data_IF_601302326805
#
_entry.id   IF_601302326805
#
_cell.length_a   1.000
_cell.length_b   1.000
_cell.length_c   1.000
_cell.angle_alpha   90.00
_cell.angle_beta   90.00
_cell.angle_gamma   90.00
#
_symmetry.space_group_name_H-M   'P 1'
#
loop_
_entity.id
_entity.type
_entity.pdbx_description
1 polymer ?
#
# COMPACT_ATOMS: atom_id res chain seq x y z
N UNK A 1 -18.03 21.48 -15.80
CA UNK A 1 -17.22 21.42 -15.03
C UNK A 1 -16.44 20.60 -15.82
N UNK A 2 -14.78 20.57 -16.20
CA UNK A 2 -14.49 19.48 -16.82
C UNK A 2 -13.05 19.47 -16.32
N UNK A 3 -12.66 18.14 -15.45
CA UNK A 3 -11.22 17.84 -14.82
C UNK A 3 -10.42 17.01 -15.73
N UNK A 4 -9.29 17.01 -15.63
CA UNK A 4 -8.26 16.51 -16.03
C UNK A 4 -8.18 14.71 -14.80
N UNK A 5 -8.22 13.75 -15.68
CA UNK A 5 -8.05 12.27 -14.66
C UNK A 5 -6.98 11.45 -15.37
N UNK A 6 -6.25 11.15 -14.50
CA UNK A 6 -4.94 10.07 -14.78
C UNK A 6 -5.49 8.70 -14.37
N UNK A 7 -5.24 7.90 -15.12
CA UNK A 7 -5.32 6.38 -14.00
C UNK A 7 -4.09 5.87 -14.10
N UNK A 8 -3.35 5.69 -12.98
CA UNK A 8 -2.33 4.96 -12.57
C UNK A 8 -1.57 3.76 -11.56
N UNK A 9 -1.64 2.69 -12.68
CA UNK A 9 -0.97 1.55 -11.91
C UNK A 9 0.19 1.60 -10.71
N UNK A 10 0.09 2.11 -9.79
CA UNK A 10 0.71 2.11 -8.80
C UNK A 10 1.80 0.87 -8.60
N UNK A 11 3.46 0.43 -8.68
CA UNK A 11 3.91 -0.82 -7.96
C UNK A 11 4.37 -1.57 -9.23
N UNK A 12 3.86 -1.36 -10.57
CA UNK A 12 4.39 -2.33 -11.68
C UNK A 12 4.46 -1.32 -12.82
N UNK A 13 5.49 -1.87 -13.73
CA UNK A 13 5.74 -1.77 -14.72
C UNK A 13 5.13 -2.06 -16.27
N UNK A 14 3.65 -3.09 -16.06
CA UNK A 14 3.31 -3.51 -16.60
C UNK A 14 1.45 -3.25 -16.60
N UNK A 15 0.74 -2.27 -17.79
CA UNK A 15 -0.89 -2.50 -17.45
C UNK A 15 -1.80 -3.42 -17.06
N UNK A 16 -2.29 -3.08 -16.15
CA UNK A 16 -3.08 -4.06 -15.37
C UNK A 16 -3.08 -4.86 -14.08
N UNK A 17 -1.75 -4.40 -13.87
CA UNK A 17 -0.79 -4.65 -12.59
C UNK A 17 -0.69 -3.71 -11.59
N UNK A 18 -0.08 -4.08 -10.91
CA UNK A 18 -0.56 -3.16 -9.30
C UNK A 18 -1.43 -2.64 -8.49
N UNK A 19 -1.32 -1.53 -7.88
CA UNK A 19 -2.48 -1.13 -6.96
C UNK A 19 -3.26 0.71 -8.40
N UNK A 20 -4.22 0.29 -9.01
CA UNK A 20 -4.78 1.78 -9.53
C UNK A 20 -5.49 2.47 -8.67
N UNK A 21 -4.69 3.81 -9.10
CA UNK A 21 -5.44 5.25 -8.09
C UNK A 21 -5.76 5.93 -9.80
N UNK A 22 -6.77 6.48 -9.22
CA UNK A 22 -7.04 8.00 -9.90
C UNK A 22 -6.62 9.09 -9.79
N UNK A 23 -6.09 9.91 -10.63
CA UNK A 23 -5.16 11.09 -9.82
C UNK A 23 -6.16 12.42 -10.49
N UNK A 24 -6.29 13.42 -9.75
CA UNK A 24 -7.08 14.67 -10.55
C UNK A 24 -6.17 15.67 -9.90
N UNK A 25 -5.26 16.42 -10.69
CA UNK A 25 -5.08 17.97 -10.34
C UNK A 25 -6.16 19.63 -10.17
N UNK A 26 -6.13 20.13 -8.97
CA UNK A 26 -7.26 20.83 -9.10
C UNK A 26 -6.84 22.19 -8.61
N UNK A 27 -6.65 23.44 -9.53
CA UNK A 27 -6.45 24.70 -9.02
C UNK A 27 -6.72 25.06 -7.53
N UNK A 28 -8.33 24.86 -7.49
CA UNK A 28 -8.60 25.12 -6.11
C UNK A 28 -9.40 23.75 -5.31
N UNK A 29 -9.63 23.67 -4.72
CA UNK A 29 -10.47 22.38 -3.48
C UNK A 29 -12.12 22.71 -4.38
N UNK A 30 -12.98 21.68 -4.79
CA UNK A 30 -14.23 21.53 -4.62
C UNK A 30 -14.87 20.73 -3.53
N UNK A 31 -16.14 20.88 -3.26
CA UNK A 31 -16.62 20.58 -2.44
C UNK A 31 -16.60 19.15 -1.82
N UNK A 32 -16.41 18.82 -0.30
CA UNK A 32 -16.14 17.26 -0.16
C UNK A 32 -17.17 16.17 -0.59
N UNK A 33 -18.46 16.87 -0.60
CA UNK A 33 -19.59 15.77 -1.13
C UNK A 33 -19.10 15.77 -2.86
N UNK A 34 -18.51 16.78 -3.23
CA UNK A 34 -18.00 16.39 -4.58
C UNK A 34 -17.14 15.50 -5.36
N UNK A 35 -15.80 15.53 -4.56
CA UNK A 35 -14.84 14.72 -4.36
C UNK A 35 -14.97 13.41 -3.98
N UNK A 36 -16.15 13.05 -2.79
CA UNK A 36 -16.46 11.88 -2.67
C UNK A 36 -16.99 11.33 -3.79
N UNK A 37 -17.89 11.68 -4.03
CA UNK A 37 -19.13 11.28 -5.50
C UNK A 37 -18.25 11.05 -6.41
N UNK A 38 -16.84 11.88 -7.19
CA UNK A 38 -16.24 11.57 -8.13
C UNK A 38 -15.40 10.05 -7.91
N UNK A 39 -15.09 9.78 -6.44
CA UNK A 39 -14.19 8.96 -6.10
C UNK A 39 -15.20 7.25 -6.11
N UNK A 40 -16.43 8.05 -5.74
CA UNK A 40 -17.85 6.60 -6.18
C UNK A 40 -17.54 6.06 -7.43
N UNK A 41 -17.89 7.17 -8.21
CA UNK A 41 -17.62 6.73 -10.10
C UNK A 41 -16.86 6.38 -10.52
N UNK A 42 -15.09 6.70 -9.97
CA UNK A 42 -14.63 6.32 -10.49
C UNK A 42 -13.83 4.61 -10.38
N UNK A 43 -14.54 4.35 -8.73
CA UNK A 43 -15.01 2.68 -8.34
C UNK A 43 -13.47 1.98 -8.38
N UNK A 44 -12.05 3.27 -8.10
CA UNK A 44 -11.03 2.78 -7.69
C UNK A 44 -10.39 2.35 -6.44
N UNK A 45 -9.64 1.99 -5.75
CA UNK A 45 -9.35 1.53 -4.66
C UNK A 45 -9.16 2.97 -3.97
N UNK A 46 -8.47 4.16 -4.58
CA UNK A 46 -8.47 5.49 -3.82
C UNK A 46 -8.33 6.60 -5.29
N UNK A 47 -8.77 7.50 -5.12
CA UNK A 47 -9.19 8.68 -5.99
C UNK A 47 -8.50 9.68 -5.23
N UNK A 48 -7.16 10.50 -5.37
CA UNK A 48 -6.09 11.30 -5.19
C UNK A 48 -6.58 12.40 -5.58
N UNK A 49 -6.82 13.32 -4.71
CA UNK A 49 -6.75 14.90 -5.36
C UNK A 49 -5.38 16.00 -5.13
N UNK A 50 -4.94 16.66 -5.60
CA UNK A 50 -4.22 17.58 -5.16
C UNK A 50 -4.29 19.07 -5.67
N UNK A 51 -3.86 19.77 -4.94
CA UNK A 51 -3.70 21.62 -5.16
C UNK A 51 -2.20 21.98 -4.79
N UNK A 52 -1.73 22.90 -6.04
CA UNK A 52 -0.56 23.37 -5.87
C UNK A 52 -0.45 24.11 -4.82
N UNK A 53 0.42 24.56 -3.78
CA UNK A 53 0.98 25.33 -2.58
C UNK A 53 2.06 25.52 -2.92
N UNK A 54 2.41 26.78 -3.72
CA UNK A 54 3.54 27.43 -3.90
C UNK A 54 4.83 25.92 -4.08
N UNK A 55 5.78 25.81 -3.38
CA UNK A 55 6.51 24.50 -3.64
C UNK A 55 5.94 23.27 -3.28
N UNK A 56 5.08 22.90 -2.52
CA UNK A 56 4.22 21.97 -2.26
C UNK A 56 2.83 21.94 -2.65
N UNK A 57 2.60 20.69 -2.51
CA UNK A 57 1.35 20.26 -3.13
C UNK A 57 0.12 19.81 -1.34
N UNK A 58 -1.02 20.42 -1.76
CA UNK A 58 -1.96 19.44 -0.63
C UNK A 58 -2.65 18.35 -1.36
N UNK A 59 -2.30 17.40 -0.41
CA UNK A 59 -3.21 16.12 -1.24
C UNK A 59 -4.25 15.54 -0.12
N UNK A 60 -5.27 14.64 -0.75
CA UNK A 60 -6.26 13.90 -0.29
C UNK A 60 -6.92 12.96 -0.63
N UNK A 61 -6.96 12.11 -0.50
CA UNK A 61 -7.08 10.04 -0.78
C UNK A 61 -8.90 9.87 -0.68
N UNK A 62 -9.26 9.51 -1.20
CA UNK A 62 -10.85 9.10 -1.13
C UNK A 62 -11.10 8.03 -1.91
N UNK A 63 -11.65 7.13 -0.94
CA UNK A 63 -12.01 5.21 -1.03
C UNK A 63 -13.39 5.85 -1.95
N UNK A 64 -14.06 5.35 -2.77
CA UNK A 64 -15.56 4.66 -2.97
C UNK A 64 -16.75 5.26 -1.95
N UNK A 65 -16.27 5.25 -0.35
CA UNK A 65 -16.81 5.77 0.75
C UNK A 65 -16.47 6.21 1.35
N UNK A 66 -15.15 6.93 1.92
CA UNK A 66 -14.82 7.94 2.74
C UNK A 66 -13.63 8.28 2.22
N UNK A 67 -13.41 9.29 2.96
CA UNK A 67 -11.89 10.15 2.56
C UNK A 67 -11.21 9.61 3.61
N UNK A 68 -9.92 8.86 3.36
CA UNK A 68 -8.95 8.42 4.53
C UNK A 68 -7.64 8.96 4.23
N UNK A 69 -6.69 9.32 5.84
CA UNK A 69 -6.06 10.05 6.28
C UNK A 69 -4.33 9.81 5.45
N UNK A 70 -4.69 8.33 5.15
CA UNK A 70 -2.98 8.35 4.49
C UNK A 70 -3.24 7.18 3.19
N UNK A 71 -2.72 7.46 2.06
CA UNK A 71 -2.82 6.41 0.89
C UNK A 71 -0.97 6.33 0.37
N UNK A 72 -0.60 5.61 0.83
CA UNK A 72 1.02 5.03 -0.17
C UNK A 72 0.77 5.52 -1.75
N UNK A 73 -0.02 4.39 -1.90
CA UNK A 73 0.65 3.93 -3.78
C UNK A 73 -0.43 5.06 -4.31
N UNK A 74 -1.49 6.03 -4.10
CA UNK A 74 -2.28 7.18 -4.69
C UNK A 74 -0.71 8.27 -4.45
N UNK A 75 -0.44 8.21 -3.74
CA UNK A 75 1.03 9.56 -3.22
C UNK A 75 2.18 8.93 -4.34
N UNK A 76 2.37 7.81 -4.68
CA UNK A 76 3.42 7.45 -5.66
C UNK A 76 2.62 8.03 -7.11
N UNK A 77 1.28 7.02 -7.05
CA UNK A 77 0.71 7.60 -8.45
C UNK A 77 0.67 9.33 -8.42
N UNK A 78 0.32 10.57 -7.59
CA UNK A 78 -0.10 11.49 -7.36
C UNK A 78 1.13 12.04 -8.11
N UNK A 79 2.83 11.50 -7.88
CA UNK A 79 4.01 11.85 -7.95
C UNK A 79 4.39 11.61 -9.30
N UNK A 80 4.17 10.24 -9.28
CA UNK A 80 4.15 10.23 -10.79
C UNK A 80 3.95 11.03 -12.27
N UNK A 81 2.56 11.59 -11.71
CA UNK A 81 1.66 12.42 -12.58
C UNK A 81 2.12 13.47 -12.58
N UNK A 82 2.48 14.07 -11.53
CA UNK A 82 3.57 15.44 -11.59
C UNK A 82 4.77 15.38 -12.42
N UNK A 83 5.81 14.42 -12.13
CA UNK A 83 6.92 14.48 -12.83
C UNK A 83 6.51 13.95 -14.25
N UNK A 84 5.83 13.18 -14.40
CA UNK A 84 6.45 12.10 -15.90
C UNK A 84 4.63 13.15 -16.84
N UNK A 85 3.91 13.49 -16.22
CA UNK A 85 2.54 14.13 -17.00
C UNK A 85 2.42 15.67 -17.07
N UNK A 86 3.35 16.21 -15.59
CA UNK A 86 2.88 17.44 -15.50
C UNK A 86 4.45 18.34 -15.34
N UNK A 87 5.29 17.78 -15.71
CA UNK A 87 6.51 17.86 -16.49
C UNK A 87 7.09 18.58 -14.98
N UNK A 88 6.93 18.79 -13.48
CA UNK A 88 7.74 18.90 -12.59
C UNK A 88 8.85 18.40 -12.47
N UNK A 89 10.17 19.36 -12.11
CA UNK A 89 11.64 19.04 -12.57
C UNK A 89 11.97 19.29 -10.52
N UNK A 90 11.00 19.17 -10.11
CA UNK A 90 11.47 19.16 -8.51
C UNK A 90 12.57 17.58 -8.34
N UNK A 91 13.30 17.50 -7.32
CA UNK A 91 14.22 16.19 -6.98
C UNK A 91 13.23 15.31 -6.10
N UNK A 92 12.60 16.13 -4.89
CA UNK A 92 11.57 15.70 -4.15
C UNK A 92 10.35 16.44 -4.09
N UNK A 93 9.03 15.94 -4.30
CA UNK A 93 7.85 16.24 -3.72
C UNK A 93 7.49 16.04 -2.60
N UNK A 94 6.87 17.07 -2.37
CA UNK A 94 6.47 17.61 -0.54
C UNK A 94 4.88 17.78 -0.93
N UNK A 95 4.32 16.79 -0.09
CA UNK A 95 2.67 16.33 0.03
C UNK A 95 2.24 17.19 1.34
N UNK A 96 1.04 17.94 1.90
CA UNK A 96 0.95 18.26 3.27
C UNK A 96 -0.74 17.59 2.85
N UNK A 97 -0.53 16.29 4.11
CA UNK A 97 -1.85 15.59 4.48
C UNK A 97 -2.35 15.94 5.46
N UNK A 98 -3.19 15.00 5.77
CA UNK A 98 -3.74 14.94 7.54
C UNK A 98 -2.82 13.89 8.29
N UNK A 99 -1.98 13.11 7.42
CA UNK A 99 -1.35 12.92 8.34
C UNK A 99 -0.01 13.42 8.57
N UNK A 100 0.63 14.54 8.13
CA UNK A 100 1.22 15.41 8.21
C UNK A 100 1.94 15.29 6.88
N UNK A 101 3.61 15.90 6.44
CA UNK A 101 4.03 16.10 5.19
C UNK A 101 4.53 14.79 4.83
N UNK A 102 4.92 14.19 3.71
CA UNK A 102 4.91 12.83 2.59
C UNK A 102 5.93 13.62 1.76
N UNK A 103 7.04 13.23 1.57
CA UNK A 103 8.12 13.07 0.71
C UNK A 103 7.53 11.96 -0.46
N UNK A 104 8.06 12.19 -1.61
CA UNK A 104 8.26 11.52 -3.15
C UNK A 104 9.60 12.19 -3.37
N UNK A 105 10.66 11.31 -3.34
CA UNK A 105 12.26 11.91 -4.33
C UNK A 105 12.26 10.53 -5.33
N UNK A 106 12.75 11.04 -6.66
CA UNK A 106 13.32 10.89 -8.21
C UNK A 106 14.82 10.55 -7.87
N UNK A 107 14.37 8.90 -8.05
CA UNK A 107 15.96 8.10 -8.22
C UNK A 107 16.87 8.37 -9.51
N UNK A 108 17.39 8.69 -9.84
CA UNK A 108 18.71 8.58 -10.81
C UNK A 108 18.25 7.67 -11.78
N UNK A 109 17.71 6.33 -11.42
CA UNK A 109 16.97 4.76 -12.15
C UNK A 109 15.67 5.25 -12.49
N UNK A 110 15.35 6.51 -11.93
CA UNK A 110 13.44 6.94 -12.48
C UNK A 110 12.62 6.03 -11.69
N UNK A 111 13.15 5.36 -10.40
CA UNK A 111 12.51 4.89 -9.57
C UNK A 111 11.51 5.77 -8.31
N UNK A 112 10.41 5.95 -8.02
CA UNK A 112 10.15 7.14 -7.11
C UNK A 112 9.99 5.97 -5.85
N UNK A 113 11.12 6.78 -4.59
CA UNK A 113 10.94 6.29 -3.06
C UNK A 113 9.81 7.80 -2.49
N UNK A 114 9.58 6.55 -1.64
CA UNK A 114 8.88 7.40 -0.25
C UNK A 114 9.33 6.80 1.16
N UNK A 115 9.38 8.02 1.86
CA UNK A 115 9.80 7.75 3.05
C UNK A 115 8.23 7.20 3.92
N UNK A 116 8.28 5.58 5.00
CA UNK A 116 7.28 5.67 5.82
C UNK A 116 8.27 5.18 6.92
N UNK A 117 7.91 5.55 8.38
CA UNK A 117 8.28 5.03 9.58
C UNK A 117 8.25 3.78 9.17
N UNK A 118 9.08 3.17 9.82
CA UNK A 118 9.10 1.38 10.56
C UNK A 118 8.20 0.91 11.39
N UNK A 119 7.65 -0.24 11.07
CA UNK A 119 6.91 -0.69 12.33
C UNK A 119 7.69 -1.54 12.93
N UNK A 120 7.62 -2.06 14.11
CA UNK A 120 8.35 -3.26 14.66
C UNK A 120 6.98 -4.22 15.23
N UNK A 121 6.81 -5.15 14.75
CA UNK A 121 5.53 -6.18 14.64
C UNK A 121 6.26 -6.90 15.78
N UNK A 122 5.49 -7.23 16.95
CA UNK A 122 5.84 -8.32 18.10
C UNK A 122 5.53 -9.67 17.83
N UNK A 123 5.99 -10.86 17.75
CA UNK A 123 5.44 -12.20 17.80
C UNK A 123 4.53 -12.17 18.83
N UNK A 124 3.93 -13.09 18.73
CA UNK A 124 1.74 -13.68 19.18
C UNK A 124 2.23 -14.85 18.87
N UNK A 125 1.38 -15.41 19.93
CA UNK A 125 0.29 -16.59 19.76
C UNK A 125 -0.53 -16.68 18.32
N UNK A 126 -0.39 -17.62 18.44
CA UNK A 126 -1.60 -17.43 17.07
C UNK A 126 -3.23 -17.05 17.43
N UNK A 127 -3.66 -16.37 16.94
CA UNK A 127 -5.00 -15.69 17.60
C UNK A 127 -6.34 -17.10 17.09
N UNK A 128 -7.00 -17.23 18.07
CA UNK A 128 -7.91 -18.77 17.62
C UNK A 128 -8.76 -18.21 16.76
N UNK A 129 -8.95 -19.10 15.81
CA UNK A 129 -9.82 -19.31 14.64
C UNK A 129 -8.97 -18.59 13.34
N UNK A 130 -7.95 -17.90 13.78
CA UNK A 130 -7.10 -16.64 12.33
C UNK A 130 -6.66 -17.68 11.03
N UNK A 131 -6.17 -18.63 11.67
CA UNK A 131 -5.34 -19.96 10.63
C UNK A 131 -6.99 -20.43 9.45
N UNK A 132 -7.87 -20.72 10.53
CA UNK A 132 -9.16 -21.25 9.82
C UNK A 132 -9.79 -20.01 8.76
N UNK A 133 -10.01 -19.22 9.32
CA UNK A 133 -10.25 -17.72 8.24
C UNK A 133 -9.71 -17.34 7.36
N UNK A 134 -8.55 -17.82 7.74
CA UNK A 134 -6.95 -17.94 6.32
C UNK A 134 -7.70 -18.53 5.29
N UNK A 135 -8.17 -20.13 6.03
CA UNK A 135 -7.73 -21.58 5.18
C UNK A 135 -6.66 -22.01 5.20
N UNK A 136 -5.81 -21.82 6.30
CA UNK A 136 -4.34 -22.16 6.59
C UNK A 136 -4.70 -23.55 7.54
N UNK A 137 -3.64 -24.28 7.86
CA UNK A 137 -4.00 -25.73 8.53
C UNK A 137 -2.45 -25.07 9.37
N UNK A 138 -1.58 -24.34 9.61
CA UNK A 138 -0.15 -24.13 10.39
C UNK A 138 -0.20 -22.74 9.44
N UNK A 139 1.15 -22.00 10.67
CA UNK A 139 1.91 -20.71 10.04
C UNK A 139 3.18 -20.99 10.86
N UNK A 140 4.06 -20.71 10.49
CA UNK A 140 5.55 -20.90 11.27
C UNK A 140 5.51 -19.68 12.26
N UNK A 141 5.23 -18.91 12.03
CA UNK A 141 4.94 -17.00 13.07
C UNK A 141 3.77 -16.34 12.67
N UNK A 142 3.83 -15.85 13.73
CA UNK A 142 2.02 -14.53 13.67
C UNK A 142 2.95 -13.49 14.50
N UNK A 143 2.95 -12.28 14.14
CA UNK A 143 3.30 -11.62 14.53
C UNK A 143 2.25 -10.24 14.89
N UNK A 144 2.35 -9.45 15.78
CA UNK A 144 1.34 -7.87 15.18
C UNK A 144 1.41 -6.85 15.61
N UNK A 145 1.38 -5.55 15.06
CA UNK A 145 1.07 -4.26 14.66
C UNK A 145 0.33 -3.62 14.82
N UNK A 146 -0.11 -3.17 13.49
CA UNK A 146 -1.43 -2.84 13.41
C UNK A 146 -2.18 -3.62 12.32
N UNK A 147 -1.40 -4.46 11.62
CA UNK A 147 -2.07 -5.85 10.74
C UNK A 147 -1.53 -7.09 11.71
N UNK A 148 -1.62 -8.29 11.29
CA UNK A 148 -1.55 -8.85 11.96
C UNK A 148 -0.56 -9.71 10.54
N UNK A 149 0.86 -10.05 11.01
CA UNK A 149 1.43 -10.60 9.78
C UNK A 149 1.55 -12.05 9.74
N UNK A 150 1.27 -13.56 8.84
CA UNK A 150 0.98 -14.54 9.15
C UNK A 150 2.03 -15.22 8.11
N UNK A 151 3.09 -15.44 9.05
CA UNK A 151 4.28 -16.44 8.22
C UNK A 151 4.10 -17.68 7.93
N UNK A 152 4.02 -18.15 6.73
CA UNK A 152 3.70 -19.75 6.35
C UNK A 152 4.81 -20.11 5.18
N UNK A 153 5.45 -21.49 5.37
CA UNK A 153 6.46 -22.24 4.50
C UNK A 153 6.57 -21.91 3.40
N UNK A 154 5.09 -22.34 2.89
CA UNK A 154 5.11 -23.29 1.57
C UNK A 154 4.00 -21.28 0.53
N UNK A 155 5.21 -20.53 -0.32
CA UNK A 155 4.32 -19.52 -1.19
C UNK A 155 3.47 -20.22 -2.09
N UNK A 156 3.11 -21.37 -2.28
CA UNK A 156 2.30 -22.05 -3.48
C UNK A 156 1.35 -21.98 -2.48
N UNK A 157 1.20 -22.00 -1.78
CA UNK A 157 -0.28 -21.97 -0.36
C UNK A 157 -0.93 -20.32 -0.79
N UNK A 158 0.11 -19.34 -0.70
CA UNK A 158 -0.62 -17.57 -1.30
C UNK A 158 -1.56 -17.76 -2.57
N UNK A 159 -1.30 -18.61 -3.86
CA UNK A 159 -1.65 -18.37 -4.90
C UNK A 159 -3.05 -19.10 -4.45
N UNK A 160 -3.71 -19.93 -3.65
CA UNK A 160 -4.58 -20.66 -3.40
C UNK A 160 -5.67 -20.44 -2.45
N UNK A 161 -5.23 -19.73 -1.74
CA UNK A 161 -5.92 -18.86 -0.27
C UNK A 161 -7.03 -18.35 -0.94
N UNK A 162 -8.48 -18.92 -0.04
CA UNK A 162 -9.55 -18.51 -0.20
C UNK A 162 -9.93 -17.94 1.19
N UNK A 163 -9.62 -16.64 1.59
CA UNK A 163 -9.85 -16.41 3.34
C UNK A 163 -12.00 -16.11 3.53
N UNK A 164 -11.61 -16.85 4.38
CA UNK A 164 -13.40 -16.04 5.22
C UNK A 164 -13.18 -14.69 5.29
N UNK A 165 -13.65 -13.77 4.85
CA UNK A 165 -13.49 -12.52 4.86
C UNK A 165 -14.39 -11.95 6.15
N UNK A 166 -15.63 -12.57 6.25
CA UNK A 166 -16.40 -12.37 6.95
C UNK A 166 -15.96 -13.00 8.46
N UNK A 167 -15.28 -13.95 8.69
CA UNK A 167 -14.73 -14.43 10.27
C UNK A 167 -13.23 -13.34 10.03
N UNK A 168 -12.61 -13.18 8.80
CA UNK A 168 -11.42 -12.06 9.46
C UNK A 168 -11.91 -10.57 9.67
N UNK A 169 -12.94 -10.54 9.28
CA UNK A 169 -13.66 -9.30 10.02
C UNK A 169 -13.45 -8.75 11.13
N UNK A 170 -14.16 -9.64 11.99
CA UNK A 170 -13.87 -9.90 13.41
C UNK A 170 -13.04 -9.95 14.41
N UNK A 171 -11.46 -9.92 13.62
CA UNK A 171 -9.98 -9.50 14.47
C UNK A 171 -9.83 -8.19 14.37
N UNK A 172 -9.66 -7.59 15.52
CA UNK A 172 -9.41 -6.19 16.12
C UNK A 172 -8.02 -5.87 15.44
N UNK A 173 -7.37 -5.76 14.50
CA UNK A 173 -6.49 -5.12 13.73
C UNK A 173 -7.15 -4.61 12.04
N UNK A 174 -6.27 -3.62 11.56
CA UNK A 174 -6.49 -3.00 10.39
C UNK A 174 -6.72 -4.26 9.42
N UNK A 175 -5.79 -5.14 9.16
CA UNK A 175 -6.06 -6.23 8.06
C UNK A 175 -4.71 -7.13 8.56
N UNK A 176 -5.07 -8.25 7.79
CA UNK A 176 -4.16 -9.46 7.56
C UNK A 176 -3.34 -9.75 6.55
N UNK A 177 -1.51 -9.59 6.99
CA UNK A 177 -0.68 -9.92 5.69
C UNK A 177 -0.90 -11.53 5.62
N UNK A 178 -0.61 -11.96 4.49
CA UNK A 178 0.01 -13.81 4.76
C UNK A 178 0.81 -13.93 3.76
N UNK A 179 2.25 -14.38 4.16
CA UNK A 179 3.78 -14.36 3.52
C UNK A 179 4.19 -15.19 4.22
N UNK A 180 5.33 -15.11 2.46
CA UNK A 180 6.49 -16.31 2.37
C UNK A 180 7.23 -15.77 1.56
N UNK A 181 8.65 -16.88 2.01
CA UNK A 181 9.95 -16.94 1.27
C UNK A 181 9.19 -17.04 -0.46
N UNK A 182 9.96 -15.75 -1.35
CA UNK A 182 9.52 -15.63 -2.56
C UNK A 182 10.54 -16.80 -3.19
N UNK A 183 10.09 -17.04 -5.12
CA UNK A 183 11.05 -17.43 -5.83
C UNK A 183 11.27 -16.37 -6.65
N UNK A 184 12.21 -15.41 -6.66
CA UNK A 184 12.62 -14.54 -7.66
C UNK A 184 12.72 -13.21 -6.95
N UNK A 185 11.79 -13.21 -6.11
CA UNK A 185 11.73 -12.12 -4.86
C UNK A 185 12.32 -13.03 -3.03
N UNK A 186 12.36 -11.71 -2.63
CA UNK A 186 12.66 -12.13 -0.73
C UNK A 186 11.56 -12.75 -0.61
N UNK A 187 10.17 -12.27 -0.84
CA UNK A 187 9.56 -12.43 0.13
C UNK A 187 8.04 -12.31 -0.77
N UNK A 188 7.19 -13.10 -0.89
CA UNK A 188 5.88 -12.83 -1.21
C UNK A 188 4.73 -12.68 -0.66
N UNK A 189 3.98 -11.67 -0.80
CA UNK A 189 2.56 -11.44 0.34
C UNK A 189 1.26 -11.46 -0.62
N UNK A 190 0.11 -11.88 0.32
CA UNK A 190 -1.38 -11.00 -0.21
C UNK A 190 -1.79 -10.15 1.69
N UNK A 191 -2.55 -9.43 1.43
CA UNK A 191 -2.77 -8.67 2.29
C UNK A 191 -4.69 -8.51 2.23
N UNK A 192 -5.44 -8.47 3.27
CA UNK A 192 -7.11 -8.88 3.55
C UNK A 192 -6.64 -7.86 4.42
N UNK A 193 -8.45 -6.67 4.29
CA UNK A 193 -8.46 -6.31 5.40
C UNK A 193 -10.08 -5.81 5.44
N UNK A 194 -10.81 -6.51 5.39
CA UNK A 194 -12.33 -6.87 5.74
C UNK A 194 -12.72 -6.01 6.07
N UNK A 195 -12.37 -5.59 7.42
CA UNK A 195 -12.87 -4.59 8.28
C UNK A 195 -12.45 -3.08 8.37
N UNK A 196 -12.02 -2.96 6.97
CA UNK A 196 -11.79 -1.63 6.86
C UNK A 196 -12.59 -1.01 5.19
N UNK A 197 -13.29 -2.20 5.07
CA UNK A 197 -13.93 -2.61 3.59
C UNK A 197 -13.43 -2.80 2.46
N UNK A 198 -12.21 -3.68 2.68
CA UNK A 198 -11.04 -4.02 1.39
C UNK A 198 -11.02 -5.37 1.50
N UNK A 199 -11.87 -5.93 0.83
CA UNK A 199 -11.78 -7.42 0.83
C UNK A 199 -10.51 -8.02 0.63
N UNK A 200 -9.20 -8.07 -0.14
CA UNK A 200 -8.21 -8.23 -0.41
C UNK A 200 -7.30 -6.88 -1.38
N UNK A 201 -6.49 -6.34 -0.78
CA UNK A 201 -5.67 -5.15 -1.45
C UNK A 201 -4.46 -5.66 -2.48
N UNK A 202 -4.86 -5.13 -3.61
CA UNK A 202 -3.47 -5.67 -4.59
C UNK A 202 -1.84 -5.09 -3.87
N UNK A 203 -1.77 -4.22 -3.70
CA UNK A 203 -0.75 -3.81 -3.13
C UNK A 203 -0.34 -2.97 -2.48
N UNK A 204 0.03 -3.16 -0.93
CA UNK A 204 -0.34 -1.91 0.86
C UNK A 204 0.73 -1.75 1.00
N UNK A 205 1.47 -0.52 0.51
CA UNK A 205 1.95 0.12 0.49
C UNK A 205 2.62 0.14 2.48
N UNK A 206 1.44 0.38 3.30
CA UNK A 206 1.71 0.47 4.28
C UNK A 206 1.83 -0.58 5.21
N UNK A 207 1.56 -1.79 4.49
CA UNK A 207 1.46 -2.98 5.26
C UNK A 207 3.05 -3.61 5.18
N UNK A 208 3.92 -3.11 4.20
CA UNK A 208 5.49 -3.25 4.07
C UNK A 208 6.00 -2.73 5.49
N UNK A 209 5.86 -1.42 5.89
CA UNK A 209 6.22 -0.90 7.14
C UNK A 209 6.22 -2.08 8.28
N UNK A 210 5.54 -3.17 8.55
CA UNK A 210 5.78 -3.92 9.57
C UNK A 210 6.68 -5.54 8.31
N UNK A 211 5.83 -5.65 7.28
CA UNK A 211 6.65 -6.92 6.60
C UNK A 211 8.32 -6.75 6.96
N UNK A 212 8.81 -5.50 6.21
CA UNK A 212 9.73 -5.70 5.30
C UNK A 212 11.02 -5.34 6.86
N UNK A 213 11.25 -5.44 8.38
CA UNK A 213 11.27 -5.70 9.13
C UNK A 213 11.46 -7.39 9.57
N UNK A 214 10.26 -7.75 9.61
CA UNK A 214 10.37 -9.30 9.58
C UNK A 214 11.45 -10.15 9.05
N UNK A 215 10.72 -9.67 7.58
CA UNK A 215 11.76 -10.07 6.50
C UNK A 215 13.38 -9.83 6.63
N UNK A 216 13.83 -8.57 6.50
CA UNK A 216 14.93 -7.90 7.12
C UNK A 216 15.64 -8.53 7.98
N UNK A 217 15.40 -8.73 9.18
CA UNK A 217 15.67 -9.72 10.41
C UNK A 217 15.77 -11.08 10.07
N UNK A 218 15.16 -12.28 9.28
CA UNK A 218 14.65 -13.41 9.24
C UNK A 218 15.85 -13.90 8.03
N UNK A 219 16.14 -12.47 6.57
CA UNK A 219 17.19 -12.64 5.41
C UNK A 219 18.29 -11.98 6.12
N UNK A 220 18.60 -11.34 6.86
CA UNK A 220 19.77 -10.19 7.30
C UNK A 220 20.07 -9.42 6.25
N UNK A 221 18.99 -8.89 5.91
CA UNK A 221 19.37 -7.77 4.43
C UNK A 221 18.38 -6.96 4.76
N UNK A 222 19.33 -5.72 3.98
CA UNK A 222 18.94 -4.45 4.43
C UNK A 222 17.74 -3.73 3.04
N UNK A 223 18.04 -4.24 1.87
CA UNK A 223 17.12 -4.37 0.57
C UNK A 223 16.56 -5.39 0.08
N UNK A 224 15.58 -5.03 0.39
CA UNK A 224 14.33 -6.41 0.23
C UNK A 224 13.66 -6.05 -1.41
N UNK A 225 13.63 -7.00 -1.88
CA UNK A 225 12.46 -7.44 -2.95
C UNK A 225 11.22 -7.92 -2.91
N UNK A 226 9.78 -7.75 -2.96
CA UNK A 226 8.78 -8.11 -2.74
C UNK A 226 7.69 -8.23 -4.19
N UNK A 227 7.06 -9.42 -4.14
CA UNK A 227 5.85 -9.21 -4.67
C UNK A 227 4.83 -9.55 -3.85
N UNK A 228 3.68 -8.59 -4.42
CA UNK A 228 2.07 -8.66 -3.25
C UNK A 228 1.33 -9.01 -4.37
N UNK A 229 0.18 -9.63 -3.56
CA UNK A 229 -1.08 -9.61 -4.22
C UNK A 229 -1.53 -11.05 -4.84
N UNK A 230 -2.57 -11.12 -5.20
CA UNK A 230 -3.43 -12.77 -5.79
C UNK A 230 -3.96 -12.27 -7.42
N UNK A 231 -4.65 -12.22 -8.01
CA UNK A 231 -5.04 -11.97 -9.14
C UNK A 231 -3.96 -10.97 -9.95
N UNK A 232 -4.15 -9.80 -9.13
CA UNK A 232 -3.75 -8.70 -9.81
C UNK A 232 -2.41 -8.50 -8.83
N UNK A 233 -1.28 -8.11 -9.27
CA UNK A 233 0.10 -7.95 -8.67
C UNK A 233 0.75 -6.95 -8.87
N UNK A 234 2.03 -6.47 -7.98
CA UNK A 234 2.86 -5.40 -8.21
C UNK A 234 3.69 -5.80 -7.22
N UNK A 235 5.03 -4.94 -7.68
CA UNK A 235 6.63 -5.23 -6.91
C UNK A 235 7.06 -3.96 -6.31
N UNK A 236 7.61 -4.28 -5.09
CA UNK A 236 7.98 -3.65 -4.12
C UNK A 236 9.72 -3.49 -4.17
N UNK A 237 10.05 -2.77 -3.90
CA UNK A 237 11.56 -2.29 -3.43
C UNK A 237 11.81 -1.35 -2.19
N UNK A 238 12.06 -2.28 -0.99
CA UNK A 238 12.19 -2.12 0.56
C UNK A 238 13.72 -1.53 0.87
N UNK A 239 14.09 -0.37 0.88
CA UNK A 239 15.43 -0.82 2.00
C UNK A 239 15.43 0.09 3.26
N UNK A 240 16.03 -0.40 4.54
CA UNK A 240 15.83 -0.25 5.63
C UNK A 240 17.24 0.74 5.99
N UNK A 241 17.14 1.89 6.07
CA UNK A 241 18.46 2.68 6.60
C UNK A 241 18.72 2.20 8.21
N UNK A 242 19.82 1.54 8.67
CA UNK A 242 20.49 1.32 10.14
C UNK A 242 20.58 2.10 10.78
N UNK A 243 19.89 3.41 10.51
CA UNK A 243 19.76 4.78 11.63
C UNK A 243 18.84 4.73 12.32
N UNK A 244 17.76 3.85 12.54
CA UNK A 244 16.99 4.30 13.61
C UNK A 244 17.41 3.12 14.82
N UNK A 245 18.43 2.93 14.98
CA UNK A 245 18.58 2.26 16.43
C UNK A 245 18.94 3.51 17.70
#
# INVERSE_FOLDING_TARGET
MQLEIFQVDAFSTEPFGGNPAAVIPLESWLPDDVLQRIAEENNLSETAYFVRKGETFDLRWFTPTVEVDLCGHATLASAYVLFEQLGEQAQVLRFNTRSGELRVSRGTDGLLAMDFPAKQPVAVDTPAGLLQALGLSQAKAVYRSDDYVVVIDDAMLLETLKPDFVALSAFDVRGIAVTAAGRGFDFVTRWFGPRVGVNEDPVTGSAHTSLAPVWAQSLGKNVLSCEQGGARKGCLLYTSDAADE
#
